data_IF_957499379902
#
_entry.id   IF_957499379902
#
_cell.length_a   1.000
_cell.length_b   1.000
_cell.length_c   1.000
_cell.angle_alpha   90.00
_cell.angle_beta   90.00
_cell.angle_gamma   90.00
#
_symmetry.space_group_name_H-M   'P 1'
#
loop_
_entity.id
_entity.type
_entity.pdbx_description
1 polymer ?
#
# COMPACT_ATOMS: atom_id res chain seq x y z
N UNK A 1 8.47 -11.03 -6.54
CA UNK A 1 7.59 -10.59 -5.31
C UNK A 1 8.61 -10.01 -4.26
N UNK A 2 8.22 -9.38 -3.44
CA UNK A 2 8.10 -8.55 -1.85
C UNK A 2 7.40 -9.89 -0.47
N UNK A 3 8.44 -10.40 0.30
CA UNK A 3 7.79 -10.86 1.55
C UNK A 3 6.91 -9.73 2.21
N UNK A 4 5.86 -10.26 2.46
CA UNK A 4 5.21 -9.53 3.71
C UNK A 4 5.01 -10.05 4.90
N UNK A 5 5.10 -11.30 4.70
CA UNK A 5 5.02 -12.19 6.76
C UNK A 5 5.41 -11.70 7.54
N UNK A 6 4.45 -12.00 8.70
CA UNK A 6 4.71 -11.57 10.05
C UNK A 6 4.57 -9.90 9.83
N UNK A 7 3.68 -9.48 8.58
CA UNK A 7 3.59 -7.74 8.70
C UNK A 7 1.94 -7.69 8.06
N UNK A 8 1.07 -7.22 8.74
CA UNK A 8 -0.34 -7.05 8.41
C UNK A 8 -0.47 -6.05 7.24
N UNK A 9 -1.63 -6.89 6.16
CA UNK A 9 -1.56 -5.85 4.77
C UNK A 9 -1.92 -4.37 5.31
N UNK A 10 -2.91 -4.20 6.06
CA UNK A 10 -2.74 -2.98 6.63
C UNK A 10 -1.62 -2.29 7.18
N UNK A 11 -0.80 -2.27 7.46
CA UNK A 11 0.58 -1.86 7.84
C UNK A 11 1.14 -1.34 6.42
N UNK A 12 1.41 -2.77 5.61
CA UNK A 12 1.84 -2.43 4.28
C UNK A 12 1.73 -1.54 3.68
N UNK A 13 -0.26 -1.43 3.15
CA UNK A 13 -1.27 -0.25 2.38
C UNK A 13 -0.98 1.40 3.19
N UNK A 14 -0.60 1.08 4.40
CA UNK A 14 -0.22 2.43 5.31
C UNK A 14 1.08 2.92 4.87
N UNK A 15 1.92 2.08 4.50
CA UNK A 15 3.69 2.70 4.58
C UNK A 15 3.69 2.21 2.37
N UNK A 16 2.57 2.04 1.72
CA UNK A 16 3.04 2.67 0.42
C UNK A 16 2.06 3.66 0.41
N UNK A 17 1.11 3.85 0.92
CA UNK A 17 0.60 5.12 0.55
C UNK A 17 1.02 6.56 1.23
N UNK A 18 1.78 6.30 2.39
CA UNK A 18 2.29 7.39 2.98
C UNK A 18 3.95 7.45 1.87
N UNK A 19 3.91 6.71 1.31
CA UNK A 19 5.23 6.75 0.27
C UNK A 19 4.69 7.03 -1.38
N UNK A 20 4.09 7.35 -1.76
CA UNK A 20 3.22 7.54 -2.81
C UNK A 20 3.23 9.06 -2.79
N UNK A 21 3.34 9.62 -4.19
CA UNK A 21 2.43 10.78 -4.41
C UNK A 21 1.46 10.62 -5.24
N UNK A 22 0.76 11.80 -4.98
CA UNK A 22 -0.92 12.08 -5.82
C UNK A 22 -0.01 12.13 -7.27
N UNK A 23 -1.22 12.15 -8.44
CA UNK A 23 -0.97 12.58 -10.11
C UNK A 23 -1.82 12.90 -10.79
N UNK A 24 -1.48 13.58 -11.57
CA UNK A 24 -2.69 14.09 -12.55
C UNK A 24 -3.93 14.40 -11.75
N UNK A 25 -5.27 14.43 -12.35
CA UNK A 25 -6.37 14.79 -11.71
C UNK A 25 -6.43 14.26 -9.85
N UNK A 26 -5.59 12.94 -9.96
CA UNK A 26 -5.52 12.66 -8.14
C UNK A 26 -5.23 13.53 -7.35
N UNK A 27 -4.40 14.97 -7.94
CA UNK A 27 -4.26 15.86 -7.13
C UNK A 27 -5.78 16.67 -6.11
N UNK A 28 -6.61 16.72 -6.91
CA UNK A 28 -7.84 16.77 -6.32
C UNK A 28 -8.36 16.05 -5.52
N UNK A 29 -8.32 14.34 -5.31
CA UNK A 29 -8.83 13.21 -5.11
C UNK A 29 -8.12 13.89 -3.67
N UNK A 30 -6.64 14.02 -3.29
CA UNK A 30 -6.02 14.74 -2.46
C UNK A 30 -6.31 15.24 -1.47
N UNK A 31 -6.50 16.53 -2.46
CA UNK A 31 -7.08 17.77 -1.68
C UNK A 31 -7.98 17.46 -0.42
N UNK A 32 -9.22 16.68 -0.83
CA UNK A 32 -10.07 16.09 0.00
C UNK A 32 -9.72 15.37 1.09
N UNK A 33 -8.54 14.61 0.72
CA UNK A 33 -8.52 12.75 1.20
C UNK A 33 -7.43 13.69 2.38
N UNK A 34 -7.21 11.87 3.24
CA UNK A 34 -6.36 12.10 4.17
C UNK A 34 -4.78 12.55 3.64
N UNK A 35 -3.97 13.11 4.38
CA UNK A 35 -3.18 13.53 4.31
C UNK A 35 -1.89 12.19 4.00
N UNK A 36 -1.94 11.72 5.30
CA UNK A 36 -1.56 10.44 5.68
C UNK A 36 -2.67 9.52 5.97
N UNK A 37 -2.22 7.39 6.02
CA UNK A 37 -3.21 6.78 6.06
C UNK A 37 -2.58 6.18 7.16
N UNK A 38 -3.67 5.80 8.47
CA UNK A 38 -3.01 5.56 9.35
C UNK A 38 -3.46 3.61 9.63
N UNK A 39 -2.82 2.92 9.77
CA UNK A 39 -3.13 1.51 10.02
C UNK A 39 -4.37 0.76 10.60
N UNK A 40 -5.26 2.09 10.55
CA UNK A 40 -6.36 1.24 11.50
C UNK A 40 -7.25 1.67 10.15
N UNK A 41 -7.15 2.94 9.43
CA UNK A 41 -8.00 3.27 8.59
C UNK A 41 -7.63 2.33 7.28
N UNK A 42 -6.53 2.00 6.66
CA UNK A 42 -6.08 0.81 6.01
C UNK A 42 -6.72 -0.21 6.23
N UNK A 43 -6.86 -0.78 7.46
CA UNK A 43 -7.19 -2.36 7.88
C UNK A 43 -8.97 -2.09 7.73
N UNK A 44 -9.64 -0.69 7.63
CA UNK A 44 -11.21 -0.03 7.57
C UNK A 44 -11.28 -0.36 6.32
N UNK A 45 -10.24 0.16 5.05
CA UNK A 45 -10.38 0.02 3.78
C UNK A 45 -10.50 -1.30 3.55
N UNK A 46 -9.53 -2.23 3.96
CA UNK A 46 -9.10 -3.50 3.77
C UNK A 46 -10.66 -4.11 3.86
N UNK A 47 -11.63 -4.11 5.25
CA UNK A 47 -12.49 -5.13 5.31
C UNK A 47 -13.83 -4.32 4.26
N UNK A 48 -13.50 -3.19 4.07
CA UNK A 48 -14.47 -2.76 3.17
C UNK A 48 -14.25 -3.84 1.94
N UNK A 49 -13.42 -3.86 1.16
CA UNK A 49 -12.66 -4.86 -0.14
C UNK A 49 -13.02 -5.94 0.39
N UNK A 50 -13.33 -6.37 1.44
CA UNK A 50 -13.28 -7.56 1.59
C UNK A 50 -14.82 -8.18 1.41
N UNK A 51 -15.55 -7.22 2.52
CA UNK A 51 -16.90 -7.46 2.16
C UNK A 51 -17.79 -6.96 0.73
N UNK A 52 -16.98 -6.09 0.05
CA UNK A 52 -17.45 -6.75 -0.92
C UNK A 52 -17.25 -7.71 -1.84
N UNK A 53 -16.51 -8.49 -1.64
CA UNK A 53 -16.18 -9.88 -2.18
C UNK A 53 -15.66 -9.70 -3.64
N UNK A 54 -14.39 -10.19 -3.53
CA UNK A 54 -13.18 -10.61 -4.66
C UNK A 54 -11.77 -10.17 -4.16
N UNK A 55 -11.44 -10.00 -4.91
CA UNK A 55 -9.92 -9.44 -5.20
C UNK A 55 -9.50 -8.23 -4.48
N UNK A 56 -9.06 -8.61 -3.48
CA UNK A 56 -8.37 -7.31 -2.62
C UNK A 56 -7.19 -6.32 -3.28
N UNK A 57 -7.52 -5.10 -4.29
CA UNK A 57 -6.31 -4.72 -5.01
C UNK A 57 -6.42 -3.00 -4.63
N UNK A 58 -5.89 -2.30 -4.84
CA UNK A 58 -5.75 -0.99 -4.85
C UNK A 58 -4.99 -0.63 -5.99
N UNK A 59 -5.88 0.19 -7.14
CA UNK A 59 -4.89 0.73 -8.03
C UNK A 59 -3.96 2.24 -8.11
N UNK A 60 -5.62 2.91 -7.23
CA UNK A 60 -5.34 4.13 -7.23
C UNK A 60 -5.88 4.08 -5.85
N UNK A 61 -5.39 5.42 -4.79
CA UNK A 61 -6.02 5.26 -3.57
C UNK A 61 -5.92 7.12 -3.11
N UNK A 62 -7.03 7.52 -2.81
CA UNK A 62 -6.90 9.01 -2.75
C UNK A 62 -6.05 9.75 -3.55
N UNK A 63 -6.55 9.76 -4.59
CA UNK A 63 -5.49 10.12 -6.46
C UNK A 63 -3.68 9.47 -6.13
N UNK A 64 -3.43 8.90 -5.17
CA UNK A 64 -2.24 8.36 -5.66
C UNK A 64 -1.89 6.81 -5.83
N UNK A 65 -1.36 6.55 -7.17
CA UNK A 65 -1.09 5.30 -7.87
C UNK A 65 -0.23 4.11 -6.47
N UNK A 66 -1.20 3.38 -6.71
CA UNK A 66 -0.63 2.26 -5.40
C UNK A 66 -0.81 0.81 -6.41
N UNK A 67 -1.26 0.30 -7.04
CA UNK A 67 -1.38 -0.61 -8.11
C UNK A 67 -0.89 -2.32 -7.29
N UNK A 68 -1.09 -2.28 -6.33
CA UNK A 68 -1.12 -3.36 -5.71
C UNK A 68 -2.28 -4.39 -5.21
N UNK A 69 -2.16 -5.63 -4.87
CA UNK A 69 -2.74 -6.83 -4.88
C UNK A 69 -1.81 -7.36 -4.03
N UNK A 70 -3.15 -7.85 -2.82
CA UNK A 70 -3.08 -8.65 -1.68
C UNK A 70 -3.67 -9.93 -1.99
N UNK A 71 -3.27 -11.01 -2.73
CA UNK A 71 -3.75 -12.12 -2.83
C UNK A 71 -3.28 -13.08 -2.05
N UNK A 72 -2.58 -13.00 -0.80
CA UNK A 72 -2.34 -13.61 0.16
C UNK A 72 -1.67 -12.42 1.21
N UNK A 73 -1.35 -13.07 2.62
CA UNK A 73 -1.17 -12.16 3.78
C UNK A 73 0.91 -12.63 3.61
N UNK A 74 1.44 -12.75 3.28
CA UNK A 74 2.82 -13.15 2.87
C UNK A 74 3.57 -12.51 1.36
N UNK A 75 2.64 -12.30 0.58
CA UNK A 75 3.67 -11.86 -0.35
C UNK A 75 3.13 -10.60 -1.66
N UNK A 76 3.92 -9.71 -1.93
CA UNK A 76 3.19 -8.78 -2.83
C UNK A 76 4.05 -8.56 -3.79
N UNK A 77 3.41 -7.97 -5.43
CA UNK A 77 3.85 -7.85 -6.60
C UNK A 77 4.12 -6.31 -6.49
N UNK A 78 5.26 -5.50 -6.33
CA UNK A 78 5.74 -4.53 -6.51
C UNK A 78 5.72 -3.88 -7.61
N UNK A 79 6.04 -4.59 -8.83
CA UNK A 79 6.00 -3.79 -9.97
C UNK A 79 5.66 -2.61 -10.63
N UNK A 80 4.16 -2.26 -10.33
CA UNK A 80 3.25 -1.22 -11.01
C UNK A 80 3.58 -0.47 -9.62
N UNK A 81 3.64 -0.31 -8.67
CA UNK A 81 4.01 0.26 -7.47
C UNK A 81 5.14 1.41 -8.01
N UNK A 82 6.54 0.39 -7.58
CA UNK A 82 7.72 0.96 -7.82
C UNK A 82 7.83 1.58 -9.31
N UNK A 83 7.05 1.23 -10.21
CA UNK A 83 6.78 2.08 -11.71
C UNK A 83 6.87 3.74 -11.23
N UNK A 84 5.19 3.74 -10.52
CA UNK A 84 5.30 5.01 -10.46
C UNK A 84 5.60 5.44 -9.20
N UNK A 85 6.47 4.81 -8.14
CA UNK A 85 6.65 5.44 -6.92
C UNK A 85 8.28 5.54 -6.37
N UNK A 86 8.86 5.54 -7.76
CA UNK A 86 10.25 5.71 -6.99
C UNK A 86 11.27 4.67 -8.38
N UNK A 87 11.18 3.73 -8.65
CA UNK A 87 11.69 2.90 -9.43
C UNK A 87 11.86 1.46 -8.74
N UNK A 88 12.40 0.45 -9.45
CA UNK A 88 12.05 -1.04 -9.15
C UNK A 88 13.48 -0.66 -7.87
N UNK A 89 12.79 -1.38 -6.58
CA UNK A 89 13.61 -1.54 -5.61
C UNK A 89 12.64 -1.11 -4.45
N UNK A 90 11.34 0.37 -4.41
CA UNK A 90 11.31 1.22 -4.16
C UNK A 90 9.91 0.32 -2.72
N UNK A 91 9.59 -0.91 -3.21
CA UNK A 91 8.13 -1.36 -1.91
C UNK A 91 9.12 -2.04 -0.98
N UNK A 92 10.59 -2.98 -1.83
CA UNK A 92 11.03 -3.61 -1.29
C UNK A 92 11.72 -3.39 0.09
N UNK A 93 12.63 -1.62 -0.17
CA UNK A 93 12.97 -1.41 0.32
C UNK A 93 12.21 -0.72 1.61
N UNK A 94 10.97 -0.49 1.51
CA UNK A 94 9.78 0.15 2.46
C UNK A 94 9.75 -0.83 3.29
N UNK A 95 9.61 -1.71 2.33
CA UNK A 95 9.15 -3.31 3.59
C UNK A 95 9.94 -3.69 4.54
N UNK A 96 11.37 -3.68 3.80
CA UNK A 96 12.26 -3.65 4.64
C UNK A 96 12.62 -3.11 6.15
N UNK A 97 12.41 -1.46 6.10
CA UNK A 97 12.41 -0.44 6.78
C UNK A 97 11.37 -1.24 7.80
N UNK A 98 9.90 -1.29 7.56
CA UNK A 98 8.65 -2.23 8.19
C UNK A 98 9.14 -2.84 9.01
N UNK A 99 10.26 -4.33 8.32
CA UNK A 99 10.32 -5.23 9.39
C UNK A 99 11.39 -5.34 10.11
N UNK A 100 12.20 -4.55 9.82
CA UNK A 100 13.21 -3.59 10.79
C UNK A 100 12.79 -2.63 12.02
N UNK A 101 11.82 -1.93 11.62
CA UNK A 101 11.34 -1.60 13.08
C UNK A 101 10.23 -2.72 13.79
N UNK A 102 9.86 -3.64 13.27
CA UNK A 102 8.91 -4.65 14.08
C UNK A 102 10.15 -5.61 14.56
N UNK A 103 11.42 -5.89 14.41
CA UNK A 103 12.65 -6.69 14.77
C UNK A 103 12.34 -8.25 14.28
N UNK A 104 11.59 -8.33 12.99
CA UNK A 104 11.50 -9.16 12.00
C UNK A 104 12.86 -10.30 11.09
N UNK A 105 13.71 -9.17 11.27
CA UNK A 105 15.07 -9.85 10.52
C UNK A 105 15.65 -10.76 11.15
#
# INVERSE_FOLDING_TARGET
>A
MVNIEGISPAEVLARLFNNSRPVGMGILAAIHGPQELSVEMAQELLDEEKRRGGNISFDYLFGRPLKVFFSNDRELDPRLYDRDNGGPGTAAQLINELRKAKGLT
#
